data_IF_972396369910
#
_entry.id   IF_972396369910
#
_cell.length_a   1.000
_cell.length_b   1.000
_cell.length_c   1.000
_cell.angle_alpha   90.00
_cell.angle_beta   90.00
_cell.angle_gamma   90.00
#
_symmetry.space_group_name_H-M   'P 1'
#
loop_
_entity.id
_entity.type
_entity.pdbx_description
1 polymer ?
#
# COMPACT_ATOMS: atom_id res chain seq x y z
N UNK A 1 -19.28 13.54 5.43
CA UNK A 1 -17.94 12.77 4.83
C UNK A 1 -17.15 11.95 5.24
N UNK A 2 -16.33 10.82 5.49
CA UNK A 2 -14.87 10.52 6.60
C UNK A 2 -14.19 10.19 5.36
N UNK A 3 -13.17 10.71 4.42
CA UNK A 3 -12.52 9.91 4.14
C UNK A 3 -11.50 9.26 4.27
N UNK A 4 -11.11 7.91 4.12
CA UNK A 4 -10.27 7.11 5.07
C UNK A 4 -8.54 8.05 4.64
N UNK A 5 -8.51 8.26 6.45
CA UNK A 5 -7.26 9.34 6.63
C UNK A 5 -6.38 8.27 6.13
N UNK A 6 -5.62 8.99 5.40
CA UNK A 6 -4.15 7.96 4.85
C UNK A 6 -2.95 8.88 6.01
N UNK A 7 -2.00 8.17 6.44
CA UNK A 7 -1.20 8.25 7.10
C UNK A 7 0.38 8.97 6.51
N UNK A 8 0.81 9.62 6.64
CA UNK A 8 2.03 10.31 5.59
C UNK A 8 3.62 9.58 6.14
N UNK A 9 3.19 8.78 7.34
CA UNK A 9 4.46 8.29 7.88
C UNK A 9 4.00 6.64 7.05
N UNK A 10 3.24 6.34 7.17
CA UNK A 10 2.83 4.82 6.30
C UNK A 10 3.30 5.21 4.76
N UNK A 11 2.74 5.99 3.98
CA UNK A 11 3.22 6.38 2.53
C UNK A 11 4.86 6.86 2.88
N UNK A 12 5.29 7.34 3.93
CA UNK A 12 7.08 7.14 3.33
C UNK A 12 7.52 5.82 3.55
N UNK A 13 6.66 5.08 4.77
CA UNK A 13 7.22 3.56 5.02
C UNK A 13 7.17 2.40 3.50
N UNK A 14 6.08 2.84 3.02
CA UNK A 14 5.68 2.15 1.93
C UNK A 14 6.23 2.55 0.41
N UNK A 15 6.58 3.97 0.40
CA UNK A 15 7.50 4.56 -0.78
C UNK A 15 8.83 4.03 -1.06
N UNK A 16 9.41 3.67 0.51
CA UNK A 16 11.02 3.37 1.02
C UNK A 16 10.81 1.59 0.45
N UNK A 17 9.96 0.79 0.54
CA UNK A 17 9.67 -0.57 0.34
C UNK A 17 9.98 -0.18 -1.08
N UNK A 18 9.21 0.66 -2.18
CA UNK A 18 9.09 0.57 -3.32
C UNK A 18 10.29 0.86 -4.23
N UNK A 19 10.91 2.38 -3.39
CA UNK A 19 12.61 2.45 -3.95
C UNK A 19 13.35 1.04 -3.92
N UNK A 20 13.35 0.63 -2.54
CA UNK A 20 14.89 -0.32 -2.19
C UNK A 20 14.26 -1.62 -3.20
N UNK A 21 12.85 -1.79 -3.47
CA UNK A 21 12.20 -2.79 -4.81
C UNK A 21 13.37 -2.72 -6.17
N UNK A 22 12.72 -1.50 -6.46
CA UNK A 22 13.12 -1.20 -7.98
C UNK A 22 14.70 -0.81 -8.01
N UNK A 23 15.64 -0.58 -6.60
CA UNK A 23 16.60 -0.74 -6.74
C UNK A 23 17.60 -2.00 -6.79
N UNK A 24 16.74 -2.75 -6.16
CA UNK A 24 17.26 -4.70 -6.04
C UNK A 24 17.30 -4.99 -7.84
N UNK A 25 16.09 -4.19 -8.41
CA UNK A 25 15.59 -4.51 -9.69
C UNK A 25 16.56 -4.06 -10.61
N UNK A 26 17.27 -2.83 -10.22
CA UNK A 26 17.79 -1.73 -11.36
C UNK A 26 19.12 -2.73 -12.25
N UNK A 27 19.18 -3.39 -11.57
CA UNK A 27 20.88 -4.50 -12.53
C UNK A 27 20.02 -5.24 -13.37
N UNK A 28 18.39 -5.34 -13.58
CA UNK A 28 18.02 -6.18 -14.20
C UNK A 28 17.97 -5.18 -16.01
N UNK A 29 17.60 -4.19 -15.68
CA UNK A 29 17.52 -3.00 -16.77
C UNK A 29 19.04 -2.46 -17.37
N UNK A 30 20.24 -3.29 -16.85
CA UNK A 30 21.17 -3.15 -17.74
C UNK A 30 21.58 -4.44 -18.47
N UNK A 31 21.10 -5.53 -18.00
CA UNK A 31 20.62 -7.14 -18.77
C UNK A 31 20.12 -6.55 -19.92
N UNK A 32 18.54 -6.55 -19.90
CA UNK A 32 17.84 -6.12 -20.73
C UNK A 32 16.43 -5.05 -20.13
N UNK A 33 17.04 -4.42 -21.21
CA UNK A 33 15.19 -3.13 -20.28
C UNK A 33 14.30 -3.88 -20.38
N UNK A 34 13.19 -4.40 -21.79
CA UNK A 34 12.50 -5.11 -21.42
C UNK A 34 12.14 -5.62 -20.51
N UNK A 35 13.44 -6.81 -19.59
CA UNK A 35 13.17 -7.60 -19.20
C UNK A 35 12.99 -6.92 -17.11
N UNK A 36 14.16 -5.89 -17.65
CA UNK A 36 13.98 -5.00 -16.44
C UNK A 36 12.62 -4.47 -15.64
N UNK A 37 12.27 -3.54 -16.94
CA UNK A 37 10.84 -3.19 -17.05
C UNK A 37 10.03 -3.59 -16.45
N UNK A 38 9.88 -5.48 -17.40
CA UNK A 38 8.32 -6.49 -17.03
C UNK A 38 8.41 -6.95 -15.71
N UNK A 39 10.09 -7.23 -15.10
CA UNK A 39 10.11 -7.70 -13.81
C UNK A 39 9.59 -6.73 -12.83
N UNK A 40 10.09 -5.17 -13.16
CA UNK A 40 9.50 -3.94 -12.25
C UNK A 40 8.19 -3.46 -12.10
N UNK A 41 7.48 -4.33 -13.48
CA UNK A 41 6.08 -3.71 -13.26
C UNK A 41 5.24 -5.04 -12.59
N UNK A 42 5.93 -6.44 -12.63
CA UNK A 42 5.03 -7.52 -12.20
C UNK A 42 5.53 -7.29 -10.16
N UNK A 43 6.81 -7.28 -10.38
CA UNK A 43 7.23 -7.01 -8.51
C UNK A 43 6.55 -5.82 -8.18
N UNK A 44 6.40 -4.41 -8.54
CA UNK A 44 5.54 -3.35 -8.31
C UNK A 44 4.65 -3.92 -7.84
N UNK A 45 3.25 -4.76 -8.80
CA UNK A 45 2.60 -4.63 -8.73
C UNK A 45 1.84 -5.67 -7.83
N UNK A 46 2.68 -6.88 -7.46
CA UNK A 46 2.17 -7.44 -6.44
C UNK A 46 2.95 -7.32 -5.18
N UNK A 47 3.39 -6.46 -5.23
CA UNK A 47 3.79 -5.74 -3.55
C UNK A 47 2.82 -5.32 -3.54
N UNK A 48 2.24 -3.99 -4.26
CA UNK A 48 0.88 -2.88 -3.78
C UNK A 48 0.03 -4.28 -3.85
N UNK A 49 -0.39 -5.04 -4.14
CA UNK A 49 -1.75 -5.70 -4.35
C UNK A 49 -1.58 -6.41 -2.72
N UNK A 50 -0.37 -7.28 -2.35
CA UNK A 50 -0.34 -7.48 -1.45
C UNK A 50 -0.35 -6.23 0.27
N UNK A 51 0.30 -5.23 -0.24
CA UNK A 51 0.03 -4.42 0.58
C UNK A 51 -1.44 -3.92 0.70
N UNK A 52 -2.21 -3.85 -0.18
CA UNK A 52 -3.54 -3.23 -0.28
C UNK A 52 -4.68 -4.37 0.45
N UNK A 53 -4.11 -5.94 0.68
CA UNK A 53 -4.63 -6.78 0.97
C UNK A 53 -4.42 -7.37 2.22
N UNK A 54 -3.11 -6.71 2.80
CA UNK A 54 -2.59 -6.71 4.44
C UNK A 54 -3.35 -5.21 5.09
N UNK A 55 -3.36 -4.53 4.29
CA UNK A 55 -3.87 -3.04 4.98
C UNK A 55 -5.56 -3.53 5.01
N UNK A 56 -6.30 -4.22 4.22
CA UNK A 56 -7.54 -4.48 4.60
C UNK A 56 -7.83 -5.24 5.69
N UNK A 57 -7.22 -5.74 6.03
CA UNK A 57 -7.17 -6.81 7.37
C UNK A 57 -7.00 -5.57 8.24
N UNK A 58 -6.33 -4.89 8.47
CA UNK A 58 -5.87 -3.98 9.80
C UNK A 58 -6.55 -2.88 9.88
N UNK A 59 -7.51 -2.72 8.65
CA UNK A 59 -8.46 -1.35 8.99
C UNK A 59 -10.01 -1.66 8.55
N UNK A 60 -10.31 -2.93 9.50
CA UNK A 60 -11.52 -3.61 8.94
C UNK A 60 -12.71 -2.44 9.45
N UNK A 61 -12.92 -1.74 10.24
CA UNK A 61 -13.87 -0.62 10.52
C UNK A 61 -14.09 0.67 9.60
N UNK A 62 -12.87 0.84 9.07
CA UNK A 62 -13.05 2.19 7.98
C UNK A 62 -13.10 1.39 6.52
N UNK A 63 -12.58 0.60 5.86
CA UNK A 63 -13.13 -0.51 4.93
C UNK A 63 -14.31 -0.84 4.82
N UNK A 64 -15.68 -0.94 6.15
CA UNK A 64 -16.91 -1.39 6.67
C UNK A 64 -17.69 -0.06 6.36
N UNK A 65 -17.12 1.09 6.71
CA UNK A 65 -17.97 2.18 6.62
C UNK A 65 -17.85 2.52 4.96
N UNK A 66 -16.55 2.93 4.19
CA UNK A 66 -16.75 2.97 2.92
C UNK A 66 -17.39 1.82 2.47
N UNK A 67 -17.35 0.34 2.39
CA UNK A 67 -18.43 -0.36 2.01
C UNK A 67 -19.94 -0.05 2.20
N UNK A 68 -20.29 0.14 3.36
CA UNK A 68 -21.86 0.97 3.58
C UNK A 68 -22.00 1.79 3.19
N UNK A 69 -20.77 3.33 2.83
CA UNK A 69 -21.33 4.27 1.83
C UNK A 69 -21.32 3.64 1.02
N UNK A 70 -20.65 2.80 0.00
CA UNK A 70 -20.90 2.51 -1.16
C UNK A 70 -22.38 1.78 -1.76
N UNK A 71 -22.48 1.30 -0.64
CA UNK A 71 -23.79 0.45 -0.43
C UNK A 71 -25.35 1.06 -0.61
N UNK A 72 -25.19 2.06 0.12
CA UNK A 72 -26.46 2.95 0.79
C UNK A 72 -26.48 4.40 -0.45
N UNK A 73 -25.34 4.71 -0.62
CA UNK A 73 -25.32 5.63 -1.41
C UNK A 73 -25.56 5.90 -2.70
N UNK A 74 -25.70 4.50 -2.97
CA UNK A 74 -25.73 3.60 -4.66
C UNK A 74 -26.32 5.07 -6.20
N UNK A 75 -26.43 6.43 -5.67
CA UNK A 75 -25.95 7.79 -6.96
C UNK A 75 -25.16 8.44 -6.75
N UNK A 76 -24.26 8.14 -5.53
CA UNK A 76 -23.00 9.04 -5.24
C UNK A 76 -21.95 8.55 -4.74
N UNK A 77 -21.76 7.37 -4.88
CA UNK A 77 -20.15 6.28 -4.75
C UNK A 77 -19.09 7.08 -4.68
N UNK A 78 -18.85 7.85 -4.69
CA UNK A 78 -17.99 8.87 -5.56
C UNK A 78 -16.73 8.03 -6.03
N UNK A 79 -16.06 7.67 -7.38
CA UNK A 79 -14.82 6.70 -7.71
C UNK A 79 -13.54 7.46 -6.67
N UNK A 80 -13.63 8.28 -6.28
CA UNK A 80 -12.67 8.83 -6.02
C UNK A 80 -12.33 8.12 -3.82
N UNK A 81 -13.47 7.83 -3.67
CA UNK A 81 -13.48 7.16 -2.05
C UNK A 81 -12.80 5.63 -1.98
N UNK A 82 -13.36 5.14 -3.47
CA UNK A 82 -12.75 3.82 -3.30
C UNK A 82 -11.30 3.69 -3.52
N UNK A 83 -10.79 4.52 -4.70
CA UNK A 83 -9.20 4.63 -5.04
C UNK A 83 -8.63 5.22 -3.87
N UNK A 84 -9.27 6.13 -2.75
CA UNK A 84 -8.72 6.52 -1.67
C UNK A 84 -8.64 5.62 -0.54
N UNK A 85 -9.69 4.43 -0.73
CA UNK A 85 -9.42 3.42 0.13
C UNK A 85 -8.46 2.54 -0.07
N UNK A 86 -9.01 2.24 -1.30
CA UNK A 86 -7.30 1.63 -1.55
C UNK A 86 -6.32 1.96 -1.26
N UNK A 87 -5.08 3.18 -1.67
CA UNK A 87 -4.08 3.74 -1.18
C UNK A 87 -4.07 3.88 0.19
N UNK A 88 -5.22 4.23 1.23
CA UNK A 88 -4.98 3.98 2.22
C UNK A 88 -4.48 2.61 2.72
N UNK A 89 -5.56 1.64 1.93
CA UNK A 89 -4.82 -0.06 2.29
C UNK A 89 -3.43 -0.10 2.25
N UNK A 90 -3.32 0.32 0.73
CA UNK A 90 -1.62 -0.24 0.24
C UNK A 90 -0.67 0.79 1.10
N UNK A 91 -0.78 2.18 1.91
CA UNK A 91 0.03 2.61 2.82
C UNK A 91 0.07 1.80 4.00
N UNK A 92 -0.88 1.54 4.30
CA UNK A 92 -1.34 1.10 5.73
C UNK A 92 -0.44 -0.96 5.68
N UNK A 93 -0.79 -1.65 4.98
CA UNK A 93 -0.24 -3.04 4.73
C UNK A 93 1.25 -2.83 4.27
N UNK A 94 2.08 -1.67 3.65
CA UNK A 94 3.36 -1.55 3.16
C UNK A 94 3.96 -1.39 4.43
N UNK A 95 3.50 -0.13 5.39
CA UNK A 95 4.20 -0.06 6.44
C UNK A 95 4.26 -0.86 7.14
N UNK A 96 3.10 -1.59 7.04
CA UNK A 96 3.63 -3.28 8.23
C UNK A 96 4.43 -4.22 8.04
N UNK A 97 4.42 -4.36 6.13
CA UNK A 97 5.44 -4.82 5.68
C UNK A 97 7.17 -4.64 5.90
N UNK A 98 6.69 -2.97 5.99
CA UNK A 98 8.14 -2.35 6.23
C UNK A 98 8.74 -2.29 8.04
N UNK A 99 8.08 -2.06 8.80
CA UNK A 99 7.75 -2.37 10.12
C UNK A 99 8.46 -3.76 10.38
N UNK A 100 7.95 -4.86 9.82
CA UNK A 100 8.56 -6.43 9.81
C UNK A 100 9.74 -6.36 9.41
N UNK A 101 10.32 -5.67 8.25
CA UNK A 101 11.87 -6.24 7.44
C UNK A 101 12.55 -5.57 8.09
N UNK A 102 11.98 -4.46 8.68
CA UNK A 102 13.46 -2.89 9.08
C UNK A 102 12.56 -2.47 10.80
N UNK A 103 12.40 -3.66 11.93
CA UNK A 103 12.31 -3.31 12.88
C UNK A 103 12.68 -2.37 13.52
N UNK A 104 12.06 -1.24 14.03
CA UNK A 104 12.42 -0.28 14.70
C UNK A 104 12.67 0.00 16.61
N UNK A 105 13.72 -0.47 17.22
CA UNK A 105 14.20 -0.60 18.46
C UNK A 105 13.24 -0.12 19.31
N UNK A 106 12.13 1.08 19.32
CA UNK A 106 11.37 1.45 20.27
C UNK A 106 10.76 0.68 20.87
N UNK A 107 10.44 -0.98 20.57
CA UNK A 107 10.37 -2.21 21.36
C UNK A 107 10.47 -2.31 22.73
N UNK A 108 12.09 -1.68 22.89
CA UNK A 108 12.66 -2.18 24.03
C UNK A 108 12.91 -1.32 25.20
N UNK A 109 11.42 -1.13 25.43
CA UNK A 109 11.11 -0.50 27.46
C UNK A 109 9.48 -1.41 27.98
N UNK A 110 10.29 -2.73 28.34
CA UNK A 110 9.07 -2.88 29.04
C UNK A 110 9.47 -2.33 31.11
#
# INVERSE_FOLDING_TARGET
>A
MSQAKINIDNVGKTGALVALGNTVLAPLYWVDAKLGLTAAIVATGAFLYGAHEIGKKRRPLQNAGNSLNTFFGGQTGDKSNEVHNALANIATGGAAIFDEIMPSDKNHHR
#
